data_IF_887074444989
#
_entry.id   IF_887074444989
#
_cell.length_a   1.000
_cell.length_b   1.000
_cell.length_c   1.000
_cell.angle_alpha   90.00
_cell.angle_beta   90.00
_cell.angle_gamma   90.00
#
_symmetry.space_group_name_H-M   'P 1'
#
loop_
_entity.id
_entity.type
_entity.pdbx_description
1 polymer ?
#
# COMPACT_ATOMS: atom_id res chain seq x y z
N UNK A 1 8.85 -5.25 15.68
CA UNK A 1 7.15 -5.78 15.07
C UNK A 1 6.50 -4.81 14.42
N UNK A 2 5.54 -5.52 13.93
CA UNK A 2 4.98 -4.84 13.00
C UNK A 2 3.20 -3.97 13.55
N UNK A 3 3.00 -3.19 13.04
CA UNK A 3 1.36 -3.08 14.29
C UNK A 3 0.55 -3.78 13.64
N UNK A 4 0.38 -4.32 12.53
CA UNK A 4 -0.08 -5.70 12.64
C UNK A 4 0.31 -7.08 12.49
N UNK A 5 -0.64 -7.44 13.40
CA UNK A 5 -0.25 -8.72 13.86
C UNK A 5 -0.18 -9.87 12.90
N UNK A 6 -1.32 -9.72 11.81
CA UNK A 6 -1.29 -10.78 10.52
C UNK A 6 0.23 -10.91 9.27
N UNK A 7 0.71 -9.59 9.60
CA UNK A 7 1.89 -9.39 9.18
C UNK A 7 3.44 -9.57 9.58
N UNK A 8 3.17 -10.44 10.80
CA UNK A 8 4.37 -11.08 11.68
C UNK A 8 4.71 -12.18 10.90
N UNK A 9 5.98 -12.28 10.07
CA UNK A 9 6.48 -13.63 9.95
C UNK A 9 5.78 -13.80 8.35
N UNK A 10 5.37 -12.60 7.86
CA UNK A 10 4.76 -13.24 6.62
C UNK A 10 6.00 -12.15 5.30
N UNK A 11 6.13 -13.24 4.61
CA UNK A 11 7.52 -13.20 3.77
C UNK A 11 7.41 -12.24 3.10
N UNK A 12 6.36 -11.49 2.31
CA UNK A 12 6.40 -11.20 1.10
C UNK A 12 6.75 -9.48 2.23
N UNK A 13 5.84 -9.70 3.19
CA UNK A 13 5.97 -8.18 4.15
C UNK A 13 7.17 -7.89 4.54
N UNK A 14 8.05 -8.86 4.79
CA UNK A 14 9.76 -9.07 5.20
C UNK A 14 10.72 -8.33 4.27
N UNK A 15 10.33 -8.65 3.73
CA UNK A 15 10.72 -9.06 1.69
C UNK A 15 10.95 -7.12 1.50
N UNK A 16 9.28 -6.86 1.66
CA UNK A 16 9.18 -5.42 1.40
C UNK A 16 9.91 -4.43 2.26
N UNK A 17 9.80 -4.86 3.68
CA UNK A 17 10.45 -4.23 4.76
C UNK A 17 11.83 -3.74 4.08
N UNK A 18 12.40 -4.53 3.73
CA UNK A 18 14.04 -5.33 3.46
C UNK A 18 14.59 -4.11 2.21
N UNK A 19 14.03 -4.40 1.24
CA UNK A 19 13.99 -3.96 -0.29
C UNK A 19 13.85 -2.62 -0.30
N UNK A 20 12.96 -2.30 0.02
CA UNK A 20 12.34 -0.91 -0.06
C UNK A 20 13.87 0.13 0.95
N UNK A 21 14.01 -0.38 1.48
CA UNK A 21 15.02 0.45 2.57
C UNK A 21 16.42 0.18 1.95
N UNK A 22 16.61 -1.07 0.92
CA UNK A 22 17.80 -1.12 0.64
C UNK A 22 18.16 -0.50 -1.07
N UNK A 23 16.52 -0.12 -1.73
CA UNK A 23 16.34 0.54 -2.77
C UNK A 23 16.32 -0.76 -4.05
N UNK A 24 16.51 -2.22 -3.36
CA UNK A 24 16.14 -2.91 -4.66
C UNK A 24 14.54 -3.33 -5.27
N UNK A 25 13.76 -2.83 -4.24
CA UNK A 25 12.34 -2.82 -4.81
C UNK A 25 12.04 -1.36 -5.16
N UNK A 26 11.78 -1.00 -6.13
CA UNK A 26 11.05 0.22 -6.66
C UNK A 26 9.58 0.39 -6.42
N UNK A 27 9.23 1.05 -5.22
CA UNK A 27 7.34 0.94 -5.29
C UNK A 27 6.81 1.54 -6.44
N UNK A 28 5.62 0.99 -6.53
CA UNK A 28 4.80 1.17 -7.79
C UNK A 28 4.07 2.51 -6.50
N UNK A 29 2.95 3.58 -7.86
CA UNK A 29 2.69 4.52 -7.52
C UNK A 29 1.34 4.50 -6.27
N UNK A 30 0.87 5.50 -6.18
CA UNK A 30 -0.31 4.79 -5.04
C UNK A 30 -1.17 4.90 -6.10
N UNK A 31 -2.21 3.57 -5.83
CA UNK A 31 -3.85 3.52 -6.29
C UNK A 31 -4.87 4.63 -5.55
N UNK A 32 -5.60 4.98 -6.28
CA UNK A 32 -6.85 5.63 -5.55
C UNK A 32 -7.95 5.25 -6.12
N UNK A 33 -8.46 5.62 -4.71
CA UNK A 33 -10.40 5.25 -4.56
C UNK A 33 -10.86 6.13 -5.52
N UNK A 34 -12.71 5.60 -5.87
CA UNK A 34 -13.18 6.69 -6.42
C UNK A 34 -13.38 7.73 -6.49
N UNK A 35 -13.14 8.15 -4.78
CA UNK A 35 -12.79 9.81 -4.62
C UNK A 35 -11.66 10.31 -5.02
N UNK A 36 -10.89 10.03 -5.62
CA UNK A 36 -9.18 10.41 -5.81
C UNK A 36 -8.68 10.38 -4.57
N UNK A 37 -9.05 9.32 -3.77
CA UNK A 37 -8.39 9.56 -2.49
C UNK A 37 -7.10 8.03 -2.76
N UNK A 38 -5.88 8.93 -1.90
CA UNK A 38 -4.94 7.79 -2.04
C UNK A 38 -5.04 6.49 -1.25
N UNK A 39 -4.46 5.28 -1.58
CA UNK A 39 -5.07 4.05 -0.81
C UNK A 39 -3.36 3.84 -0.15
N UNK A 40 -3.62 3.89 1.49
CA UNK A 40 -2.14 3.37 2.33
C UNK A 40 -2.81 2.25 2.86
N UNK A 41 -1.81 0.80 2.39
CA UNK A 41 -2.51 -0.61 2.85
C UNK A 41 -1.81 -0.79 4.09
N UNK A 42 -2.78 -1.59 5.28
CA UNK A 42 -2.60 -1.58 6.62
C UNK A 42 -0.91 -2.65 6.25
N UNK A 43 0.03 -1.89 7.63
CA UNK A 43 1.32 -1.99 7.92
C UNK A 43 2.64 -1.01 6.62
N UNK A 44 1.53 -0.83 5.36
CA UNK A 44 2.95 0.52 4.90
C UNK A 44 3.48 0.95 5.44
N UNK A 45 4.48 1.25 5.22
CA UNK A 45 5.71 2.00 6.31
C UNK A 45 7.00 3.12 5.86
N UNK A 46 6.65 3.15 4.34
CA UNK A 46 7.39 3.85 3.11
C UNK A 46 6.68 4.68 2.28
N UNK A 47 7.18 5.61 2.00
CA UNK A 47 6.03 6.95 1.34
C UNK A 47 6.35 6.91 -0.07
N UNK A 48 5.24 6.75 -0.88
CA UNK A 48 6.02 6.28 -2.33
C UNK A 48 4.92 7.36 -3.18
N UNK A 49 5.42 8.35 -2.38
CA UNK A 49 4.88 10.13 -3.01
C UNK A 49 6.55 10.23 -4.15
N UNK A 50 6.34 10.60 -5.09
CA UNK A 50 7.88 10.87 -6.66
C UNK A 50 8.56 11.79 -6.28
N UNK A 51 8.53 12.93 -5.58
CA UNK A 51 8.87 14.10 -4.89
C UNK A 51 9.48 13.61 -3.42
N UNK A 52 9.08 13.11 -2.55
CA UNK A 52 9.44 12.89 -1.19
C UNK A 52 11.04 12.42 -0.91
N UNK A 53 11.34 13.15 -0.24
CA UNK A 53 12.60 12.87 0.12
C UNK A 53 13.21 11.43 1.23
N UNK A 54 12.27 11.11 1.54
CA UNK A 54 11.97 10.08 2.62
C UNK A 54 11.68 9.11 1.70
N UNK A 55 11.37 8.81 0.91
CA UNK A 55 11.33 7.42 0.53
C UNK A 55 11.28 5.92 1.64
N UNK A 56 12.61 5.99 1.69
CA UNK A 56 13.29 4.95 1.80
C UNK A 56 13.45 5.12 3.65
N UNK A 57 13.06 6.21 4.27
CA UNK A 57 12.86 6.24 5.47
C UNK A 57 11.46 5.48 6.33
N UNK A 58 11.70 4.77 6.86
CA UNK A 58 10.84 3.50 7.38
C UNK A 58 10.14 4.43 8.68
N UNK A 59 8.70 4.22 8.22
CA UNK A 59 7.50 5.25 9.37
C UNK A 59 7.55 3.53 10.35
N UNK A 60 7.35 4.22 11.58
CA UNK A 60 7.32 3.26 12.78
C UNK A 60 6.07 2.49 12.73
N UNK A 61 5.41 2.97 12.37
CA UNK A 61 3.68 2.76 11.87
C UNK A 61 3.21 3.60 10.32
N UNK A 62 2.11 2.85 10.32
CA UNK A 62 1.02 3.09 9.14
C UNK A 62 0.61 4.46 9.28
N UNK A 63 0.22 4.87 10.56
CA UNK A 63 -0.39 6.46 10.98
C UNK A 63 0.32 7.27 10.87
N UNK A 64 1.71 6.96 10.87
CA UNK A 64 2.71 7.97 10.75
C UNK A 64 3.11 8.52 9.83
N UNK A 65 3.27 7.15 8.75
CA UNK A 65 3.21 7.58 7.02
C UNK A 65 1.52 7.73 6.67
N UNK A 66 0.64 8.26 7.15
CA UNK A 66 -0.35 8.46 6.72
C UNK A 66 -0.17 10.26 7.55
N UNK A 67 0.00 10.59 8.14
CA UNK A 67 0.44 11.80 8.84
C UNK A 67 1.50 12.48 7.98
N UNK A 68 2.14 11.81 7.49
CA UNK A 68 3.84 12.57 6.93
C UNK A 68 2.89 12.37 5.17
N UNK A 69 2.11 11.59 5.08
CA UNK A 69 1.30 11.94 3.27
C UNK A 69 0.67 13.39 3.42
N UNK A 70 0.07 13.83 4.18
CA UNK A 70 -0.92 14.89 4.28
C UNK A 70 0.14 16.03 4.38
N UNK A 71 1.10 15.81 4.24
CA UNK A 71 1.87 17.06 4.42
C UNK A 71 2.19 16.95 2.83
N UNK A 72 2.26 16.34 2.62
CA UNK A 72 2.69 16.27 0.40
C UNK A 72 1.75 17.47 -0.53
N UNK A 73 2.22 18.07 -1.60
CA UNK A 73 1.44 18.57 -2.31
C UNK A 73 1.23 19.87 -1.67
N UNK A 74 1.46 20.46 -0.54
CA UNK A 74 1.28 21.60 0.59
C UNK A 74 0.04 21.37 1.23
N UNK A 75 -0.45 19.93 2.13
CA UNK A 75 -1.35 20.00 2.61
C UNK A 75 -2.60 18.86 1.39
N UNK A 76 -2.67 19.07 0.42
CA UNK A 76 -3.44 18.91 -0.29
C UNK A 76 -3.32 17.40 -1.13
N UNK A 77 -2.44 16.49 -0.86
CA UNK A 77 -2.24 14.96 -1.25
C UNK A 77 -3.33 14.08 0.22
N UNK A 78 -4.71 13.74 -1.03
CA UNK A 78 -5.44 13.22 -0.23
C UNK A 78 -6.00 12.07 -0.08
N UNK A 79 -6.14 11.40 1.36
CA UNK A 79 -5.57 9.63 1.34
C UNK A 79 -6.93 9.53 2.16
N UNK A 80 -7.02 7.92 1.76
CA UNK A 80 -8.38 7.29 1.93
C UNK A 80 -8.39 7.16 3.10
N UNK A 81 -9.41 7.73 4.09
CA UNK A 81 -9.37 7.97 5.08
C UNK A 81 -9.37 6.54 6.09
N UNK A 82 -8.49 6.27 7.10
CA UNK A 82 -8.40 4.99 7.89
C UNK A 82 -9.63 4.62 8.56
N UNK A 83 -9.47 3.30 8.33
CA UNK A 83 -10.49 2.66 8.74
C UNK A 83 -10.33 2.71 10.93
N UNK A 84 -11.25 2.83 11.26
CA UNK A 84 -11.44 2.96 12.93
C UNK A 84 -11.41 1.65 13.79
N UNK A 85 -10.25 1.11 14.71
CA UNK A 85 -11.10 -0.50 14.63
C UNK A 85 -10.39 -1.57 14.10
N UNK A 86 -10.84 -3.16 14.27
CA UNK A 86 -10.41 -4.32 13.94
C UNK A 86 -10.12 -4.47 12.31
N UNK A 87 -9.27 -4.70 11.75
CA UNK A 87 -9.60 -5.21 10.41
C UNK A 87 -10.29 -6.54 9.88
N UNK A 88 -11.23 -6.48 8.93
CA UNK A 88 -11.63 -7.55 9.05
C UNK A 88 -11.00 -9.05 8.26
N UNK A 89 -11.46 -10.08 8.30
CA UNK A 89 -10.22 -11.18 7.48
C UNK A 89 -9.95 -10.62 6.43
N UNK A 90 -11.08 -10.36 5.33
CA UNK A 90 -11.23 -9.75 4.11
C UNK A 90 -10.19 -8.92 4.20
N UNK A 91 -10.02 -8.17 4.86
CA UNK A 91 -9.04 -6.42 4.65
C UNK A 91 -7.62 -7.20 5.13
N UNK A 92 -7.83 -8.04 5.67
CA UNK A 92 -5.90 -8.52 6.19
C UNK A 92 -5.65 -9.38 5.05
N UNK A 93 -6.36 -9.85 4.43
CA UNK A 93 -5.92 -10.74 3.42
C UNK A 93 -6.12 -9.80 2.07
N UNK A 94 -7.01 -8.80 1.98
CA UNK A 94 -6.62 -7.60 0.88
C UNK A 94 -5.07 -7.47 0.77
N UNK A 95 -4.87 -7.03 2.03
CA UNK A 95 -3.64 -6.52 2.58
C UNK A 95 -2.21 -7.39 2.41
N UNK A 96 -2.50 -8.82 2.37
CA UNK A 96 -1.45 -9.80 1.94
C UNK A 96 -1.31 -10.17 0.85
N UNK A 97 -2.34 -9.97 -0.18
CA UNK A 97 -2.04 -10.28 -1.87
C UNK A 97 -1.72 -8.72 -2.38
N UNK A 98 -1.82 -7.24 -1.82
CA UNK A 98 -1.08 -6.57 -2.50
C UNK A 98 0.25 -6.51 -1.94
N UNK A 99 0.79 -7.43 -1.08
CA UNK A 99 1.89 -7.77 -0.49
C UNK A 99 2.91 -8.41 -1.32
N UNK A 100 1.59 -9.45 -1.46
CA UNK A 100 2.28 -10.44 -2.83
C UNK A 100 2.80 -9.88 -4.37
N UNK A 101 1.88 -9.30 -4.85
CA UNK A 101 1.35 -8.88 -5.60
C UNK A 101 3.02 -7.61 -6.01
N UNK A 102 3.62 -6.82 -5.23
CA UNK A 102 5.02 -6.31 -5.44
C UNK A 102 5.81 -7.40 -5.93
N UNK A 103 6.05 -8.49 -5.81
CA UNK A 103 6.89 -9.26 -6.22
C UNK A 103 6.50 -10.11 -7.55
N UNK A 104 5.14 -10.16 -7.44
CA UNK A 104 4.68 -11.00 -8.58
C UNK A 104 5.17 -10.50 -9.89
N UNK A 105 5.18 -8.88 -9.86
CA UNK A 105 5.00 -7.76 -10.64
C UNK A 105 6.60 -8.12 -10.98
N UNK A 106 7.37 -8.17 -10.50
CA UNK A 106 9.11 -8.54 -10.80
C UNK A 106 8.96 -9.66 -11.61
N UNK A 107 8.36 -10.70 -11.18
CA UNK A 107 8.58 -11.59 -12.46
C UNK A 107 7.57 -11.59 -14.01
N UNK A 108 6.61 -9.98 -14.00
CA UNK A 108 6.22 -9.87 -15.17
C UNK A 108 6.52 -8.55 -15.77
N UNK A 109 7.84 -8.20 -15.24
CA UNK A 109 8.64 -7.05 -16.24
C UNK A 109 9.37 -7.19 -17.06
N UNK A 110 9.04 -8.51 -17.07
CA UNK A 110 9.34 -9.29 -18.42
C UNK A 110 8.84 -9.65 -19.49
N UNK A 111 7.09 -9.22 -19.39
CA UNK A 111 6.15 -8.99 -20.68
C UNK A 111 5.36 -8.58 -20.06
N UNK A 112 4.88 -7.17 -20.36
CA UNK A 112 3.53 -6.32 -20.05
C UNK A 112 2.43 -7.40 -20.39
N UNK A 113 1.28 -7.15 -19.45
CA UNK A 113 0.20 -7.71 -19.58
C UNK A 113 -0.71 -6.61 -18.50
N UNK A 114 -1.92 -6.60 -19.19
CA UNK A 114 -3.05 -5.11 -18.89
C UNK A 114 -3.24 -5.14 -17.49
N UNK A 115 -3.85 -3.95 -17.13
CA UNK A 115 -4.85 -3.79 -15.60
C UNK A 115 -5.17 -4.21 -15.34
N UNK A 116 -5.57 -4.88 -14.22
CA UNK A 116 -6.79 -6.16 -13.38
C UNK A 116 -8.24 -5.55 -13.28
N UNK A 117 -9.33 -5.97 -13.61
CA UNK A 117 -10.74 -5.43 -13.63
C UNK A 117 -11.10 -5.29 -12.61
N UNK A 118 -11.17 -3.80 -12.24
CA UNK A 118 -12.55 -3.58 -11.01
C UNK A 118 -13.34 -4.16 -10.86
N UNK A 119 -13.44 -4.70 -9.62
CA UNK A 119 -14.40 -5.68 -9.25
C UNK A 119 -15.66 -4.72 -7.99
N UNK A 120 -16.17 -4.05 -8.17
CA UNK A 120 -17.18 -3.34 -7.93
C UNK A 120 -18.55 -4.37 -8.38
N UNK A 121 -19.11 -5.38 -7.60
CA UNK A 121 -20.42 -5.61 -7.62
C UNK A 121 -21.22 -5.05 -7.89
N UNK A 122 -21.73 -4.38 -8.82
CA UNK A 122 -23.12 -3.80 -8.82
C UNK A 122 -24.23 -4.54 -9.11
N UNK A 123 -24.86 -4.68 -7.39
CA UNK A 123 -26.07 -5.23 -7.17
C UNK A 123 -26.61 -4.69 -8.35
N UNK A 124 -27.17 -5.25 -9.54
CA UNK A 124 -28.74 -4.81 -10.35
C UNK A 124 -29.97 -5.39 -10.09
N UNK A 125 -30.20 -4.89 -9.14
CA UNK A 125 -32.03 -5.24 -8.46
C UNK A 125 -32.83 -4.70 -9.73
N UNK A 126 -33.76 -5.67 -10.25
CA UNK A 126 -34.73 -5.43 -11.45
C UNK A 126 -35.89 -5.13 -10.40
#
# INVERSE_FOLDING_TARGET
MPSYRFLAGYPAYERYITEVATGQLVMPGYEYDSKGSAIVHPGEAYCRHDKCKHKIKRAQETRNLRGHLKRHDGGKFAIRAGRTGRLTTEEEEDALLWYDSLFATMASTAKGVPPRPSWKKLKVTI
#
